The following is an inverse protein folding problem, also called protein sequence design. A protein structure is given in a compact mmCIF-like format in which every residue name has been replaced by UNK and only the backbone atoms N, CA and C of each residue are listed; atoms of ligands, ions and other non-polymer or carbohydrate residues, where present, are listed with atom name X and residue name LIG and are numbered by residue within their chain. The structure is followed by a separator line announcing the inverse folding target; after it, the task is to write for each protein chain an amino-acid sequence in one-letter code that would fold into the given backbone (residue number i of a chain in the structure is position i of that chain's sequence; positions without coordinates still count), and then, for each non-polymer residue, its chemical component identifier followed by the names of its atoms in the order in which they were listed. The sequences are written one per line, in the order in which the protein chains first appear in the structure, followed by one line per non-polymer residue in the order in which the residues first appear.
data_IF_642275756061
#
_entry.id   IF_642275756061
#
_cell.length_a   1.000
_cell.length_b   1.000
_cell.length_c   1.000
_cell.angle_alpha   90.00
_cell.angle_beta   90.00
_cell.angle_gamma   90.00
#
_symmetry.space_group_name_H-M   'P 1'
#
loop_
_entity.id
_entity.type
_entity.pdbx_description
1 polymer ?
#
# COMPACT_ATOMS: atom_id res chain seq x y z
N UNK A 1 22.37 -3.17 -43.60
CA UNK A 1 21.33 -1.90 -43.19
C UNK A 1 21.20 -2.68 -41.76
N UNK A 2 21.52 -2.43 -40.82
CA UNK A 2 21.04 -2.93 -39.58
C UNK A 2 19.70 -2.84 -39.13
N UNK A 3 18.91 -3.61 -39.06
CA UNK A 3 17.24 -3.75 -38.33
C UNK A 3 17.93 -3.65 -36.98
N UNK A 4 16.90 -2.41 -36.30
CA UNK A 4 17.44 -1.97 -34.87
C UNK A 4 16.37 -2.58 -34.32
N UNK A 5 15.99 -3.97 -33.91
CA UNK A 5 15.00 -4.32 -32.59
C UNK A 5 14.80 -3.86 -31.40
N UNK A 6 13.85 -2.79 -31.54
CA UNK A 6 13.29 -2.20 -30.22
C UNK A 6 13.18 -3.56 -29.26
N UNK A 7 13.58 -3.81 -28.12
CA UNK A 7 12.98 -4.53 -26.49
C UNK A 7 11.34 -4.43 -26.49
N UNK A 8 10.79 -5.45 -26.47
CA UNK A 8 9.39 -4.99 -26.27
C UNK A 8 9.74 -4.55 -24.68
N UNK A 9 9.01 -3.13 -24.72
CA UNK A 9 8.81 -2.24 -23.13
C UNK A 9 7.51 -3.44 -22.97
N UNK A 10 8.05 -4.10 -21.89
CA UNK A 10 7.11 -4.64 -20.79
C UNK A 10 6.43 -3.46 -19.91
N UNK A 11 5.25 -3.70 -20.17
CA UNK A 11 4.70 -3.08 -19.81
C UNK A 11 4.18 -3.43 -18.29
N UNK A 12 4.98 -3.38 -17.27
CA UNK A 12 4.90 -3.85 -15.99
C UNK A 12 3.47 -4.00 -15.72
N UNK A 13 2.46 -4.68 -15.68
CA UNK A 13 0.84 -4.88 -15.55
C UNK A 13 1.24 -3.88 -13.77
N UNK A 14 0.91 -2.34 -13.95
CA UNK A 14 1.06 -2.07 -12.29
C UNK A 14 -0.70 -1.74 -12.41
N UNK A 15 -1.59 -2.41 -12.21
CA UNK A 15 -3.03 -2.20 -12.53
C UNK A 15 -3.55 -3.83 -11.77
N UNK A 16 -3.03 -4.84 -11.39
CA UNK A 16 -3.48 -5.60 -11.48
C UNK A 16 -3.87 -5.98 -9.58
N UNK A 17 -4.18 -5.30 -8.49
CA UNK A 17 -4.49 -5.41 -7.15
C UNK A 17 -5.41 -4.20 -6.92
N UNK A 18 -6.53 -3.56 -7.61
CA UNK A 18 -7.47 -3.04 -7.01
C UNK A 18 -8.63 -3.99 -7.05
N UNK A 19 -8.94 -4.67 -5.73
CA UNK A 19 -9.59 -5.57 -5.28
C UNK A 19 -10.62 -4.94 -4.98
N UNK A 20 -11.87 -5.24 -5.74
CA UNK A 20 -13.35 -3.93 -5.29
C UNK A 20 -13.86 -4.32 -3.79
N UNK A 21 -13.25 -5.18 -3.16
CA UNK A 21 -13.22 -6.10 -1.98
C UNK A 21 -12.68 -4.09 -0.79
N UNK A 22 -11.79 -3.62 -1.78
CA UNK A 22 -11.07 -2.19 -0.62
C UNK A 22 -11.50 -0.84 -0.87
N UNK A 23 -11.69 -0.41 -0.14
CA UNK A 23 -12.30 1.28 0.09
C UNK A 23 -10.99 1.75 -0.78
N UNK A 24 -11.47 3.12 -1.63
CA UNK A 24 -10.11 3.35 -2.48
C UNK A 24 -9.16 4.05 -1.48
N UNK A 25 -8.98 4.41 -0.21
CA UNK A 25 -8.64 4.83 1.10
C UNK A 25 -7.48 3.45 1.33
N UNK A 26 -8.05 2.15 1.77
CA UNK A 26 -7.38 1.30 2.21
C UNK A 26 -6.67 0.59 1.33
N UNK A 27 -6.76 0.29 -0.07
CA UNK A 27 -6.06 0.54 -1.59
C UNK A 27 -4.82 0.97 -1.32
N UNK A 28 -5.13 2.83 -1.47
CA UNK A 28 -3.63 3.42 -0.88
C UNK A 28 -2.81 3.11 0.08
N UNK A 29 -3.52 2.83 1.50
CA UNK A 29 -2.87 1.89 2.52
C UNK A 29 -1.90 0.73 2.59
N UNK A 30 -2.44 0.19 1.76
CA UNK A 30 -1.70 -1.04 1.89
C UNK A 30 -1.09 -1.17 0.24
N UNK A 31 -1.03 0.07 -0.46
CA UNK A 31 0.01 0.14 -1.41
C UNK A 31 1.60 0.86 -1.13
N UNK A 32 1.21 2.13 -0.07
CA UNK A 32 1.91 2.57 0.99
C UNK A 32 3.13 1.63 1.20
N UNK A 33 1.91 0.23 1.88
CA UNK A 33 2.81 -0.30 2.57
C UNK A 33 3.49 -1.36 1.92
N UNK A 34 3.49 -1.57 1.24
CA UNK A 34 4.14 -2.54 0.12
C UNK A 34 5.09 -2.00 -0.55
N UNK A 35 5.17 -0.80 -0.38
CA UNK A 35 6.66 -0.22 -0.80
C UNK A 35 7.64 -0.61 -0.25
N UNK A 36 8.78 -1.25 -0.62
CA UNK A 36 10.04 -2.17 0.36
C UNK A 36 10.57 -0.23 1.03
N UNK A 37 10.36 -0.59 1.90
CA UNK A 37 11.14 0.14 3.24
C UNK A 37 12.31 -0.01 4.52
N UNK A 38 12.92 0.39 4.62
CA UNK A 38 13.46 -0.28 5.59
C UNK A 38 13.25 -1.20 7.00
N UNK A 39 12.50 0.53 7.29
CA UNK A 39 11.23 -0.08 8.56
C UNK A 39 10.04 0.10 7.90
N UNK A 40 9.39 -0.30 9.21
CA UNK A 40 8.16 -0.33 9.25
C UNK A 40 7.65 0.82 9.29
N UNK A 41 6.31 1.55 8.18
CA UNK A 41 5.89 2.77 7.61
C UNK A 41 5.08 3.10 9.38
N UNK A 42 5.78 4.71 9.81
CA UNK A 42 4.43 5.33 11.15
C UNK A 42 3.33 5.35 10.61
N UNK A 43 2.37 5.89 11.63
CA UNK A 43 1.31 6.68 11.03
C UNK A 43 1.69 7.75 10.87
N UNK A 44 2.66 8.60 11.05
CA UNK A 44 2.75 9.85 10.44
C UNK A 44 3.30 9.62 9.48
N UNK A 45 3.93 8.63 8.85
CA UNK A 45 4.23 8.66 7.53
C UNK A 45 3.26 8.47 6.26
N UNK A 46 2.35 7.32 7.03
CA UNK A 46 1.35 7.03 6.30
C UNK A 46 0.62 8.31 5.83
N UNK A 47 -0.09 8.84 7.30
CA UNK A 47 -0.57 10.05 7.41
C UNK A 47 -0.06 11.42 6.33
N UNK A 48 1.34 11.33 6.16
CA UNK A 48 2.00 12.43 5.58
C UNK A 48 1.29 12.37 4.23
N UNK A 49 1.94 11.37 3.66
CA UNK A 49 1.39 10.67 2.10
C UNK A 49 -0.14 10.79 1.75
N UNK A 50 -0.84 10.20 2.62
CA UNK A 50 -2.74 10.33 2.51
C UNK A 50 -3.32 11.83 2.73
N UNK A 51 -2.90 12.51 3.69
CA UNK A 51 -3.40 13.90 3.59
C UNK A 51 -3.82 14.61 2.58
N UNK A 52 -2.87 14.65 1.62
CA UNK A 52 -3.39 15.67 0.47
C UNK A 52 -4.77 15.22 -0.47
N UNK A 53 -4.95 13.77 -0.06
CA UNK A 53 -6.10 13.28 -0.63
C UNK A 53 -7.12 12.88 -0.23
N UNK A 54 -6.98 12.57 1.69
CA UNK A 54 -7.98 11.93 2.46
C UNK A 54 -8.05 12.68 3.88
N UNK A 55 -9.14 13.19 3.90
CA UNK A 55 -9.05 13.88 5.13
C UNK A 55 -8.38 12.72 6.80
N UNK A 56 -7.86 13.24 7.66
CA UNK A 56 -7.57 12.58 8.85
C UNK A 56 -8.28 11.08 9.16
N UNK A 57 -9.45 11.61 9.52
CA UNK A 57 -10.40 10.43 10.33
C UNK A 57 -10.64 9.39 9.20
N UNK A 58 -11.02 9.89 7.82
CA UNK A 58 -10.85 8.73 7.12
C UNK A 58 -9.71 7.58 6.99
N UNK A 59 -8.36 8.38 7.17
CA UNK A 59 -6.93 7.32 7.34
C UNK A 59 -7.07 6.46 8.33
N UNK A 60 -7.09 7.43 9.68
CA UNK A 60 -7.33 6.57 11.14
C UNK A 60 -9.10 5.14 10.81
N UNK A 61 -9.76 5.33 9.95
CA UNK A 61 -10.42 4.92 10.03
C UNK A 61 -10.21 3.92 8.79
N UNK A 62 -9.59 3.96 7.92
CA UNK A 62 -9.06 2.86 6.87
C UNK A 62 -7.90 2.46 7.37
N UNK A 63 -6.91 2.68 8.19
CA UNK A 63 -6.02 1.83 9.53
C UNK A 63 -6.78 0.89 10.17
N UNK A 64 -7.88 1.15 11.01
CA UNK A 64 -8.87 0.53 11.74
C UNK A 64 -9.20 -1.02 11.06
N UNK A 65 -9.85 -0.34 9.86
CA UNK A 65 -10.53 -1.33 9.17
C UNK A 65 -9.55 -2.66 8.85
N UNK A 66 -8.26 -1.95 8.50
CA UNK A 66 -7.17 -3.03 7.65
C UNK A 66 -6.65 -3.75 8.93
N UNK A 67 -6.78 -3.02 10.31
CA UNK A 67 -6.12 -3.96 11.84
C UNK A 67 -7.62 -5.10 11.56
N UNK A 68 -8.53 -4.48 11.95
CA UNK A 68 -9.18 -5.77 11.80
C UNK A 68 -9.56 -6.66 10.79
N UNK A 69 -9.37 -6.51 9.88
CA UNK A 69 -9.12 -7.49 9.05
C UNK A 69 -7.76 -8.17 9.17
N UNK A 70 -6.98 -8.12 9.42
CA UNK A 70 -5.96 -8.88 9.89
C UNK A 70 -4.57 -8.46 8.66
N UNK A 71 -5.29 -7.54 7.50
CA UNK A 71 -4.47 -7.21 6.53
C UNK A 71 -3.20 -6.45 6.55
N UNK A 72 -2.96 -5.71 7.92
CA UNK A 72 -2.03 -5.18 8.32
C UNK A 72 -1.89 -5.39 9.70
N UNK A 73 -0.87 -5.46 10.60
CA UNK A 73 -0.38 -5.75 12.12
C UNK A 73 0.31 -3.88 12.26
N UNK A 74 0.35 -4.16 13.48
CA UNK A 74 1.19 -3.11 14.28
C UNK A 74 2.46 -3.81 14.68
N UNK A 75 3.78 -3.09 14.18
CA UNK A 75 5.05 -3.65 14.82
C UNK A 75 5.95 -3.35 15.29
N UNK A 76 5.77 -3.40 16.51
CA UNK A 76 6.71 -2.51 17.70
C UNK A 76 5.92 -1.53 17.76
N UNK A 77 6.08 -0.73 18.66
CA UNK A 77 6.07 0.97 18.70
C UNK A 77 6.30 1.53 17.59
N UNK A 78 6.95 0.88 16.26
CA UNK A 78 7.34 1.14 15.13
C UNK A 78 6.60 2.00 14.13
N UNK A 79 5.01 0.82 13.65
CA UNK A 79 4.84 1.31 12.80
C UNK A 79 3.67 0.45 12.20
N UNK A 80 3.43 -0.08 11.17
CA UNK A 80 2.39 -1.10 10.53
C UNK A 80 3.26 -1.67 9.46
N UNK A 81 3.05 -3.03 9.13
CA UNK A 81 3.79 -3.83 8.05
C UNK A 81 2.08 -4.93 7.41
N UNK A 82 1.79 -5.15 6.68
CA UNK A 82 1.42 -6.52 5.95
C UNK A 82 1.23 -7.11 6.46
N UNK A 83 0.48 -7.56 7.33
CA UNK A 83 -0.16 -9.36 7.60
C UNK A 83 0.50 -9.90 7.08
N UNK A 84 1.60 -10.89 6.71
CA UNK A 84 1.36 -12.12 6.15
C UNK A 84 0.09 -12.93 6.24
N UNK A 85 -1.12 -13.52 5.31
CA UNK A 85 -2.14 -13.89 5.56
C UNK A 85 -1.44 -15.38 5.46
N UNK A 86 -0.38 -15.59 6.92
CA UNK A 86 -0.46 -17.41 6.61
C UNK A 86 -1.44 -18.35 6.27
N UNK A 87 -2.11 -18.52 5.55
CA UNK A 87 -3.07 -19.17 5.11
C UNK A 87 -3.14 -20.39 3.96
#
# INVERSE_FOLDING_TARGET
MAALLEPPMEIVEESTLRSDKYSAIEGEILTLLRRPAVYPQSFKELRNELIPVFSESRIWQGIRNLLADGLIRVVYTCGFEIGLNWA
#
